data_IF_489984029932
#
_entry.id   IF_489984029932
#
_cell.length_a   1.000
_cell.length_b   1.000
_cell.length_c   1.000
_cell.angle_alpha   90.00
_cell.angle_beta   90.00
_cell.angle_gamma   90.00
#
_symmetry.space_group_name_H-M   'P 1'
#
loop_
_entity.id
_entity.type
_entity.pdbx_description
1 polymer ?
#
# COMPACT_ATOMS: atom_id res chain seq x y z
N UNK A 1 -47.06 -23.07 1.40
CA UNK A 1 -46.05 -23.91 1.92
C UNK A 1 -45.24 -24.63 1.26
N UNK A 2 -43.91 -24.01 0.87
CA UNK A 2 -42.74 -24.89 0.37
C UNK A 2 -41.44 -23.74 0.87
N UNK A 3 -41.26 -23.89 1.83
CA UNK A 3 -39.86 -22.91 2.57
C UNK A 3 -38.65 -24.32 1.77
N UNK A 4 -37.14 -23.98 1.00
CA UNK A 4 -36.67 -24.72 0.71
C UNK A 4 -35.84 -25.65 1.99
N UNK A 5 -35.21 -26.34 2.50
CA UNK A 5 -34.56 -26.69 3.12
C UNK A 5 -32.94 -26.61 3.49
N UNK A 6 -32.70 -25.99 4.48
CA UNK A 6 -31.81 -25.72 4.68
C UNK A 6 -30.41 -26.67 4.89
N UNK A 7 -30.67 -27.59 3.99
CA UNK A 7 -29.32 -28.98 4.59
C UNK A 7 -28.77 -29.36 3.91
N UNK A 8 -28.89 -28.66 2.90
CA UNK A 8 -27.62 -28.84 1.68
C UNK A 8 -26.31 -28.37 2.02
N UNK A 9 -25.29 -29.13 1.76
CA UNK A 9 -24.04 -28.16 1.82
C UNK A 9 -23.78 -27.27 0.78
N UNK A 10 -23.02 -26.00 1.21
CA UNK A 10 -23.09 -24.78 0.77
C UNK A 10 -22.83 -25.03 -1.01
N UNK A 11 -24.10 -24.77 -1.36
CA UNK A 11 -24.58 -24.73 -3.19
C UNK A 11 -23.74 -23.47 -3.54
N UNK A 12 -24.01 -22.70 -2.97
CA UNK A 12 -23.44 -21.13 -3.17
C UNK A 12 -21.67 -21.51 -3.26
N UNK A 13 -20.87 -21.43 -2.56
CA UNK A 13 -19.90 -22.23 -2.30
C UNK A 13 -19.36 -23.05 -3.62
N UNK A 14 -20.09 -24.54 -4.38
CA UNK A 14 -19.80 -24.88 -5.12
C UNK A 14 -20.32 -24.02 -6.52
N UNK A 15 -21.26 -23.41 -6.03
CA UNK A 15 -21.40 -21.80 -7.49
C UNK A 15 -20.71 -21.22 -8.19
N UNK A 16 -19.85 -20.64 -6.50
CA UNK A 16 -18.96 -19.77 -6.91
C UNK A 16 -17.24 -20.38 -7.67
N UNK A 17 -17.06 -21.67 -7.13
CA UNK A 17 -16.22 -22.59 -7.87
C UNK A 17 -16.31 -22.71 -9.13
N UNK A 18 -17.64 -23.22 -9.96
CA UNK A 18 -17.43 -23.25 -11.01
C UNK A 18 -17.45 -22.20 -12.04
N UNK A 19 -17.72 -21.09 -11.32
CA UNK A 19 -17.67 -19.60 -11.67
C UNK A 19 -16.22 -19.05 -12.18
N UNK A 20 -15.54 -19.46 -11.28
CA UNK A 20 -13.96 -19.16 -10.92
C UNK A 20 -13.34 -19.67 -11.86
N UNK A 21 -13.76 -21.17 -12.34
CA UNK A 21 -13.46 -22.25 -13.38
C UNK A 21 -13.66 -21.76 -14.63
N UNK A 22 -14.34 -21.46 -14.96
CA UNK A 22 -14.87 -20.22 -16.07
C UNK A 22 -13.99 -19.68 -16.17
N UNK A 23 -14.05 -18.65 -15.85
CA UNK A 23 -12.92 -17.35 -15.41
C UNK A 23 -11.66 -17.88 -16.26
N UNK A 24 -11.34 -18.80 -15.39
CA UNK A 24 -10.18 -19.52 -15.70
C UNK A 24 -9.74 -20.20 -16.81
N UNK A 25 -10.79 -20.93 -17.13
CA UNK A 25 -10.66 -21.38 -18.28
C UNK A 25 -10.85 -20.19 -19.87
N UNK A 26 -10.84 -19.31 -19.71
CA UNK A 26 -11.60 -18.12 -20.33
C UNK A 26 -10.42 -17.14 -20.83
N UNK A 27 -9.89 -17.21 -19.49
CA UNK A 27 -8.27 -16.63 -19.31
C UNK A 27 -7.24 -17.43 -19.89
N UNK A 28 -7.60 -18.51 -19.57
CA UNK A 28 -6.25 -19.75 -20.50
C UNK A 28 -6.28 -19.84 -21.98
N UNK A 29 -7.65 -19.43 -22.20
CA UNK A 29 -8.45 -19.99 -23.68
C UNK A 29 -7.98 -18.70 -24.79
N UNK A 30 -7.65 -17.22 -24.25
CA UNK A 30 -7.05 -16.57 -24.55
C UNK A 30 -5.81 -16.14 -24.91
N UNK A 31 -5.32 -16.86 -25.98
CA UNK A 31 -4.09 -16.48 -26.51
C UNK A 31 -3.33 -15.17 -26.63
N UNK A 32 -2.52 -14.71 -25.64
CA UNK A 32 -1.57 -13.62 -26.23
C UNK A 32 -1.22 -13.52 -27.64
N UNK A 33 -1.51 -12.92 -28.36
CA UNK A 33 -1.65 -12.50 -29.29
C UNK A 33 -1.20 -10.63 -29.54
N UNK A 34 0.25 -11.38 -29.98
CA UNK A 34 1.12 -10.02 -30.38
C UNK A 34 0.44 -9.46 -31.21
N UNK A 35 0.11 -8.45 -30.87
CA UNK A 35 -0.79 -7.79 -31.87
C UNK A 35 0.61 -6.77 -32.98
N UNK A 36 1.27 -7.49 -33.76
CA UNK A 36 2.09 -7.08 -34.94
C UNK A 36 1.32 -6.83 -35.75
N UNK A 37 0.54 -6.33 -36.37
CA UNK A 37 -0.30 -6.18 -37.64
C UNK A 37 0.69 -4.35 -38.20
N UNK A 38 1.67 -4.42 -39.42
CA UNK A 38 1.96 -3.95 -39.72
C UNK A 38 1.06 -3.72 -41.11
N UNK A 39 0.63 -2.40 -40.97
CA UNK A 39 -0.20 -1.92 -42.37
C UNK A 39 1.18 -2.31 -43.80
N UNK A 40 0.36 -2.41 -45.00
CA UNK A 40 1.20 -2.76 -45.84
C UNK A 40 0.43 -1.37 -47.07
N UNK A 41 1.08 0.18 -47.02
CA UNK A 41 0.56 0.90 -48.15
C UNK A 41 1.44 2.15 -46.79
N UNK A 42 3.15 2.61 -47.85
CA UNK A 42 3.14 3.35 -48.44
C UNK A 42 4.79 3.40 -48.98
N UNK A 43 5.14 3.61 -50.08
CA UNK A 43 5.87 3.07 -51.01
C UNK A 43 7.38 4.43 -50.72
N UNK A 44 8.23 3.75 -51.35
CA UNK A 44 9.59 4.25 -52.17
C UNK A 44 10.62 4.96 -50.53
N UNK A 45 11.64 4.97 -50.70
CA UNK A 45 12.73 4.31 -51.73
C UNK A 45 14.25 4.74 -51.14
N UNK A 46 15.58 3.67 -51.38
CA UNK A 46 16.62 3.29 -50.31
C UNK A 46 17.51 4.40 -50.58
N UNK A 47 18.48 4.69 -49.43
CA UNK A 47 19.82 4.48 -49.84
C UNK A 47 20.89 5.03 -48.60
N UNK A 48 22.53 4.37 -48.54
CA UNK A 48 22.59 3.53 -47.16
C UNK A 48 24.34 4.56 -47.14
N UNK A 49 24.87 4.25 -45.94
CA UNK A 49 26.02 4.52 -45.95
C UNK A 49 26.44 5.84 -44.60
N UNK A 50 27.06 5.59 -43.75
CA UNK A 50 28.57 5.62 -43.15
C UNK A 50 28.85 5.16 -41.72
N UNK A 51 29.88 3.89 -42.14
CA UNK A 51 31.05 3.82 -40.89
C UNK A 51 31.87 4.85 -39.96
N UNK A 52 31.93 3.93 -39.06
CA UNK A 52 33.30 4.58 -38.48
C UNK A 52 33.32 4.75 -37.04
N UNK A 53 34.40 3.99 -36.10
CA UNK A 53 35.24 4.18 -35.29
C UNK A 53 34.97 3.87 -33.61
N UNK A 54 35.41 2.94 -33.34
CA UNK A 54 35.85 2.36 -31.71
C UNK A 54 37.39 3.16 -31.69
N UNK A 55 38.23 3.71 -30.64
CA UNK A 55 38.08 2.38 -29.41
C UNK A 55 38.19 3.40 -28.06
N UNK A 56 38.41 2.17 -27.00
CA UNK A 56 39.03 2.28 -25.67
C UNK A 56 38.50 2.71 -24.44
N UNK A 57 37.97 1.88 -23.77
CA UNK A 57 37.43 1.38 -21.99
C UNK A 57 38.89 1.99 -21.33
N UNK A 58 38.71 2.15 -20.05
CA UNK A 58 38.50 1.69 -18.65
C UNK A 58 37.46 1.95 -17.80
N UNK A 59 36.35 1.01 -17.18
CA UNK A 59 35.78 1.40 -16.78
C UNK A 59 36.08 2.17 -15.06
N UNK A 60 34.30 2.39 -14.15
CA UNK A 60 33.96 0.92 -13.50
C UNK A 60 32.42 0.58 -13.09
N UNK A 61 32.62 -0.23 -12.92
CA UNK A 61 31.22 -0.75 -12.38
C UNK A 61 29.62 -0.77 -12.45
N UNK A 62 29.37 -1.74 -12.81
CA UNK A 62 27.68 -1.61 -12.92
C UNK A 62 27.20 -3.10 -13.57
N UNK A 63 26.43 -3.95 -12.55
CA UNK A 63 26.92 -5.60 -12.85
C UNK A 63 25.47 -6.12 -14.28
N UNK A 64 26.52 -7.12 -14.73
CA UNK A 64 26.34 -7.52 -15.82
C UNK A 64 25.06 -8.11 -16.76
N UNK A 65 24.83 -7.14 -18.03
CA UNK A 65 24.33 -7.85 -19.06
C UNK A 65 24.17 -9.61 -18.68
N UNK A 66 22.86 -9.56 -18.42
CA UNK A 66 22.23 -11.13 -18.87
C UNK A 66 20.89 -10.85 -20.07
N UNK A 67 21.72 -10.27 -21.40
CA UNK A 67 20.94 -10.70 -22.18
C UNK A 67 20.39 -12.09 -22.68
N UNK A 68 19.20 -12.03 -22.78
CA UNK A 68 18.98 -13.43 -23.71
C UNK A 68 17.85 -14.68 -22.49
N UNK A 69 16.67 -14.11 -22.16
CA UNK A 69 15.79 -15.63 -22.67
C UNK A 69 14.29 -15.36 -22.45
N UNK A 70 13.65 -15.25 -23.39
CA UNK A 70 11.80 -14.99 -23.14
C UNK A 70 11.24 -15.75 -22.27
N UNK A 71 11.88 -15.79 -21.06
CA UNK A 71 10.76 -16.43 -20.11
C UNK A 71 10.66 -15.37 -19.08
N UNK A 72 8.83 -15.13 -18.84
CA UNK A 72 8.52 -14.56 -18.18
C UNK A 72 8.46 -14.59 -16.98
N UNK A 73 9.31 -13.47 -15.96
CA UNK A 73 10.08 -13.42 -14.73
C UNK A 73 8.95 -14.11 -13.60
N UNK A 74 9.51 -14.73 -12.86
CA UNK A 74 8.58 -15.79 -11.71
C UNK A 74 8.45 -14.66 -10.65
N UNK A 75 7.45 -14.62 -9.72
CA UNK A 75 7.54 -14.32 -8.16
C UNK A 75 8.62 -14.74 -7.66
N UNK A 76 9.37 -16.20 -7.71
CA UNK A 76 10.66 -15.91 -7.43
C UNK A 76 12.10 -15.19 -7.88
N UNK A 77 11.95 -14.75 -9.08
CA UNK A 77 13.14 -14.03 -9.26
C UNK A 77 13.29 -12.92 -8.47
N UNK A 78 12.46 -12.60 -8.12
CA UNK A 78 12.81 -11.12 -7.00
C UNK A 78 12.44 -11.22 -5.71
N UNK A 79 12.62 -12.26 -5.23
CA UNK A 79 12.86 -12.70 -4.08
C UNK A 79 14.30 -12.90 -3.36
N UNK A 80 14.59 -11.59 -2.78
CA UNK A 80 16.28 -11.82 -2.52
C UNK A 80 16.27 -12.35 -1.19
N UNK A 81 15.38 -12.92 -1.04
CA UNK A 81 15.55 -13.49 0.39
C UNK A 81 15.24 -15.12 1.07
N UNK A 82 14.54 -15.67 -0.79
CA UNK A 82 14.20 -16.85 -0.55
C UNK A 82 13.00 -17.38 -0.30
N UNK A 83 12.48 -16.63 0.53
CA UNK A 83 10.43 -17.33 1.13
C UNK A 83 9.81 -17.45 0.32
N UNK A 84 9.70 -16.95 -0.92
CA UNK A 84 8.76 -17.80 -2.10
C UNK A 84 8.73 -18.91 -2.55
N UNK A 85 9.90 -20.03 -1.96
CA UNK A 85 9.68 -21.34 -1.89
C UNK A 85 9.45 -22.19 -0.57
N UNK A 86 9.73 -21.37 0.66
CA UNK A 86 9.49 -21.92 2.17
C UNK A 86 7.47 -22.30 2.10
N UNK A 87 7.03 -23.35 1.87
CA UNK A 87 5.44 -23.36 2.46
C UNK A 87 5.04 -22.18 3.86
N UNK A 88 4.48 -21.55 3.83
CA UNK A 88 3.77 -20.91 5.60
C UNK A 88 3.95 -21.80 6.04
N UNK A 89 4.90 -21.75 7.08
CA UNK A 89 4.18 -22.44 8.50
C UNK A 89 3.22 -21.93 9.47
N UNK A 90 2.33 -21.21 8.79
CA UNK A 90 1.11 -21.00 9.36
C UNK A 90 0.28 -21.94 8.65
N UNK A 91 -0.71 -22.48 9.70
CA UNK A 91 -1.68 -23.32 9.58
C UNK A 91 -2.86 -22.97 8.58
N UNK A 92 -3.06 -24.22 7.81
CA UNK A 92 -3.93 -23.82 7.03
C UNK A 92 -5.00 -23.54 6.98
N UNK A 93 -6.26 -23.01 6.03
CA UNK A 93 -7.07 -21.80 6.03
C UNK A 93 -8.04 -22.99 7.26
N UNK A 94 -8.17 -24.32 6.41
CA UNK A 94 -9.26 -25.00 7.04
C UNK A 94 -8.52 -25.21 8.73
N UNK A 95 -7.26 -25.66 9.02
CA UNK A 95 -6.85 -25.97 10.48
C UNK A 95 -7.09 -24.86 11.14
N UNK A 96 -6.76 -23.59 10.94
CA UNK A 96 -7.30 -22.20 11.55
C UNK A 96 -8.71 -22.12 12.12
N UNK A 97 -9.80 -22.50 10.64
CA UNK A 97 -11.17 -22.93 11.17
C UNK A 97 -11.41 -23.69 12.29
N UNK A 98 -10.73 -25.06 12.46
CA UNK A 98 -10.86 -26.02 13.44
C UNK A 98 -10.02 -25.74 14.11
N UNK A 99 -9.04 -24.74 14.73
CA UNK A 99 -8.90 -24.30 15.55
C UNK A 99 -9.42 -23.28 16.63
N UNK A 100 -10.57 -22.65 15.65
CA UNK A 100 -11.76 -22.20 16.68
C UNK A 100 -12.21 -22.68 17.75
N UNK A 101 -11.99 -22.38 18.72
CA UNK A 101 -13.04 -23.11 19.64
C UNK A 101 -14.55 -22.67 20.20
N UNK A 102 -15.24 -23.57 19.12
CA UNK A 102 -16.54 -22.85 18.91
C UNK A 102 -17.51 -22.97 17.77
N UNK A 103 -16.97 -23.97 16.78
CA UNK A 103 -17.70 -24.71 15.88
C UNK A 103 -18.39 -25.66 15.64
N UNK A 104 -18.01 -26.58 16.65
CA UNK A 104 -18.86 -27.63 16.94
C UNK A 104 -19.63 -27.34 18.19
N UNK A 105 -21.12 -27.10 18.53
CA UNK A 105 -21.99 -27.58 19.40
C UNK A 105 -22.70 -28.82 18.96
N UNK A 106 -21.96 -29.24 20.07
CA UNK A 106 -23.44 -30.05 20.51
C UNK A 106 -22.62 -31.13 21.55
N UNK A 107 -23.36 -31.29 22.95
CA UNK A 107 -23.44 -32.11 24.22
C UNK A 107 -22.27 -32.09 25.10
N UNK A 108 -21.82 -31.17 26.09
CA UNK A 108 -21.92 -32.19 27.34
C UNK A 108 -22.06 -31.00 28.28
N UNK A 109 -23.38 -31.54 29.41
CA UNK A 109 -23.56 -30.01 30.93
C UNK A 109 -22.05 -30.28 31.72
N UNK A 110 -21.77 -29.35 32.16
CA UNK A 110 -20.32 -29.46 33.51
C UNK A 110 -20.37 -27.97 33.26
N UNK A 111 -20.96 -28.02 34.83
CA UNK A 111 -20.90 -26.69 35.82
C UNK A 111 -19.20 -26.12 35.94
N UNK A 112 -19.09 -24.64 35.75
CA UNK A 112 -18.39 -23.97 36.71
C UNK A 112 -19.16 -22.50 36.66
N UNK A 113 -19.39 -22.14 38.11
CA UNK A 113 -19.78 -21.17 38.40
C UNK A 113 -18.97 -20.27 38.32
N UNK A 114 -19.64 -18.26 38.05
CA UNK A 114 -19.07 -17.58 38.17
C UNK A 114 -19.17 -16.60 37.32
N UNK A 115 -19.90 -15.35 37.20
CA UNK A 115 -20.12 -13.64 36.77
C UNK A 115 -20.58 -14.02 35.32
N UNK A 116 -21.98 -13.40 35.75
CA UNK A 116 -22.73 -12.22 34.96
C UNK A 116 -22.17 -12.59 33.56
N UNK A 117 -22.58 -12.93 32.92
CA UNK A 117 -22.03 -12.74 31.24
C UNK A 117 -23.66 -12.99 30.63
N UNK A 118 -24.38 -12.22 30.52
CA UNK A 118 -25.30 -12.03 29.60
C UNK A 118 -25.35 -12.54 28.47
N UNK A 119 -25.27 -14.03 28.24
CA UNK A 119 -24.83 -14.11 26.92
C UNK A 119 -26.19 -14.07 25.51
N UNK A 120 -25.79 -12.91 24.99
CA UNK A 120 -26.53 -12.98 23.88
C UNK A 120 -25.53 -14.44 22.90
N UNK A 121 -26.67 -14.49 21.62
CA UNK A 121 -25.77 -15.42 20.67
C UNK A 121 -24.36 -14.84 20.50
N UNK A 122 -23.16 -15.82 20.51
CA UNK A 122 -21.89 -16.07 20.16
C UNK A 122 -22.11 -15.30 18.83
N UNK A 123 -22.63 -14.05 18.53
CA UNK A 123 -22.26 -13.23 17.22
C UNK A 123 -20.76 -13.76 16.73
N UNK A 124 -20.90 -14.84 15.37
CA UNK A 124 -19.31 -14.70 14.61
C UNK A 124 -18.90 -13.58 13.93
N UNK A 125 -17.82 -13.39 12.97
CA UNK A 125 -17.05 -12.21 12.76
C UNK A 125 -17.39 -11.55 11.65
N UNK A 126 -18.62 -12.21 10.98
CA UNK A 126 -19.61 -11.52 10.20
C UNK A 126 -21.00 -10.94 10.50
N UNK A 127 -21.60 -11.69 11.83
CA UNK A 127 -22.63 -10.99 12.58
C UNK A 127 -22.85 -10.17 13.23
N UNK A 128 -22.40 -8.61 12.94
CA UNK A 128 -22.35 -7.57 13.28
C UNK A 128 -23.67 -6.64 12.26
N UNK A 129 -24.87 -7.07 12.94
CA UNK A 129 -25.61 -5.92 12.93
C UNK A 129 -25.52 -4.53 12.47
N UNK A 130 -25.89 -3.48 11.91
CA UNK A 130 -25.80 -2.07 11.92
C UNK A 130 -26.96 -1.62 12.55
N UNK A 131 -26.47 -1.04 14.25
CA UNK A 131 -26.93 -0.32 14.72
C UNK A 131 -27.93 0.31 14.31
N UNK A 132 -28.82 0.29 13.99
CA UNK A 132 -29.88 1.60 13.61
C UNK A 132 -29.91 2.61 14.19
N UNK A 133 -29.03 3.60 14.69
CA UNK A 133 -28.47 4.47 15.04
C UNK A 133 -28.89 5.47 14.55
N UNK A 134 -30.21 6.45 14.30
CA UNK A 134 -30.00 7.81 13.48
C UNK A 134 -29.32 8.55 13.39
N UNK A 135 -28.38 8.46 14.47
CA UNK A 135 -27.07 9.74 14.85
C UNK A 135 -26.27 9.67 13.20
N UNK A 136 -27.43 10.52 12.44
CA UNK A 136 -25.81 10.94 11.00
C UNK A 136 -25.07 11.34 11.48
N UNK A 137 -23.90 10.73 11.29
CA UNK A 137 -22.76 11.41 11.36
C UNK A 137 -22.42 12.91 11.00
N UNK A 138 -22.69 13.48 12.08
CA UNK A 138 -21.92 15.26 11.37
C UNK A 138 -20.93 15.85 11.55
N UNK A 139 -19.49 15.86 10.87
CA UNK A 139 -18.28 16.01 11.38
C UNK A 139 -17.97 17.51 12.10
N UNK A 140 -17.72 17.62 13.21
CA UNK A 140 -17.93 18.97 13.68
C UNK A 140 -16.84 19.85 12.72
N UNK A 141 -17.32 21.46 12.21
CA UNK A 141 -16.50 21.91 11.90
C UNK A 141 -15.52 22.18 12.01
N UNK A 142 -14.81 22.07 11.31
CA UNK A 142 -13.17 22.55 11.40
C UNK A 142 -12.58 24.04 12.25
N UNK A 143 -12.11 23.65 12.87
CA UNK A 143 -11.43 25.05 13.80
C UNK A 143 -10.52 25.54 12.52
N UNK A 144 -10.88 27.40 12.65
CA UNK A 144 -10.44 28.00 11.21
C UNK A 144 -9.14 27.64 11.29
N UNK A 145 -8.42 27.34 10.05
CA UNK A 145 -6.61 27.61 10.04
C UNK A 145 -6.12 28.41 10.14
N UNK A 146 -6.85 30.26 10.21
CA UNK A 146 -6.67 30.86 10.45
C UNK A 146 -6.07 31.40 11.85
N UNK A 147 -6.17 30.33 13.28
CA UNK A 147 -5.69 30.24 14.18
C UNK A 147 -4.14 29.88 14.42
N UNK A 148 -3.41 29.73 13.13
CA UNK A 148 -2.36 29.11 13.34
C UNK A 148 -1.42 29.85 13.90
N UNK A 149 -0.21 30.12 14.98
CA UNK A 149 0.44 30.43 15.50
C UNK A 149 1.41 31.05 15.06
N UNK A 150 1.37 32.47 14.53
CA UNK A 150 2.24 33.37 13.37
C UNK A 150 3.99 32.94 13.75
N UNK A 151 4.36 32.24 15.05
CA UNK A 151 5.29 32.06 15.20
C UNK A 151 5.99 30.54 14.29
N UNK A 152 4.81 29.38 14.48
CA UNK A 152 5.05 28.67 13.79
C UNK A 152 5.18 28.51 12.04
N UNK A 153 3.98 29.59 11.88
CA UNK A 153 4.09 30.13 10.14
C UNK A 153 5.55 30.55 9.88
N UNK A 154 5.89 31.35 10.69
CA UNK A 154 7.57 32.03 9.80
C UNK A 154 8.69 30.43 10.34
N UNK A 155 8.57 29.82 11.58
CA UNK A 155 8.90 28.57 11.34
C UNK A 155 9.00 27.98 10.20
N UNK A 156 7.97 27.49 9.90
CA UNK A 156 7.71 26.89 8.51
C UNK A 156 8.31 27.50 7.10
N UNK A 157 8.13 28.93 7.29
CA UNK A 157 8.72 29.86 5.88
C UNK A 157 10.17 29.57 6.06
N UNK A 158 11.09 29.47 7.10
CA UNK A 158 12.66 28.92 7.54
C UNK A 158 12.55 27.93 6.71
N UNK A 159 12.31 26.69 7.29
CA UNK A 159 12.52 25.61 6.72
C UNK A 159 12.09 25.27 5.53
N UNK A 160 11.10 26.01 5.39
CA UNK A 160 11.12 25.75 3.51
C UNK A 160 11.82 26.19 2.91
N UNK A 161 11.77 27.68 3.36
CA UNK A 161 12.19 29.03 2.37
C UNK A 161 13.83 28.99 2.77
N UNK A 162 14.66 28.69 3.25
CA UNK A 162 15.43 28.81 3.63
C UNK A 162 16.40 27.88 2.40
N UNK A 163 15.98 26.59 2.47
CA UNK A 163 16.72 25.70 1.09
C UNK A 163 16.45 26.29 0.06
N UNK A 164 15.02 26.84 -0.54
CA UNK A 164 14.77 27.44 -1.75
C UNK A 164 15.42 28.52 -1.70
N UNK A 165 15.75 29.67 -0.79
CA UNK A 165 16.52 30.64 -0.64
C UNK A 165 17.72 30.40 -1.30
N UNK A 166 18.57 29.31 -0.66
CA UNK A 166 19.73 28.15 -0.70
C UNK A 166 19.78 28.60 -2.71
N UNK A 167 19.10 27.69 -3.04
CA UNK A 167 18.66 27.50 -4.41
C UNK A 167 19.01 28.75 -5.40
N UNK A 168 17.67 29.24 -5.11
CA UNK A 168 17.76 30.78 -5.82
C UNK A 168 19.25 31.65 -5.51
N UNK A 169 19.84 31.64 -4.25
CA UNK A 169 21.14 32.12 -4.20
C UNK A 169 22.18 31.98 -4.88
N UNK A 170 22.34 30.66 -5.18
CA UNK A 170 23.00 29.53 -6.37
C UNK A 170 22.96 29.76 -7.39
N UNK A 171 21.45 30.15 -8.08
CA UNK A 171 21.24 30.47 -9.14
C UNK A 171 21.59 31.60 -9.71
N UNK A 172 21.12 32.77 -8.73
CA UNK A 172 21.12 34.65 -9.00
C UNK A 172 21.82 34.79 -8.59
N UNK A 173 22.91 34.61 -7.05
CA UNK A 173 23.76 35.67 -6.17
C UNK A 173 24.86 34.43 -6.25
N UNK A 174 25.78 34.08 -7.48
CA UNK A 174 26.97 33.51 -7.28
C UNK A 174 28.09 34.11 -6.68
N UNK A 175 27.84 35.10 -6.51
CA UNK A 175 28.92 36.03 -5.32
C UNK A 175 28.53 36.10 -4.03
N UNK A 176 27.72 35.19 -3.69
CA UNK A 176 26.74 35.96 -1.88
C UNK A 176 27.97 35.56 -0.88
N UNK A 177 28.26 36.52 -0.36
CA UNK A 177 29.49 36.96 0.99
C UNK A 177 29.02 35.42 1.72
N UNK A 178 29.55 34.50 2.30
CA UNK A 178 29.61 33.43 3.47
C UNK A 178 29.06 33.89 4.47
N UNK A 179 28.64 35.07 5.02
CA UNK A 179 27.98 35.03 5.82
C UNK A 179 26.61 35.19 5.38
N UNK A 180 26.22 35.78 4.24
CA UNK A 180 24.77 34.97 4.18
C UNK A 180 24.52 33.82 3.62
N UNK A 181 25.35 33.09 2.89
CA UNK A 181 25.22 31.66 3.35
C UNK A 181 25.04 31.04 4.58
N UNK A 182 26.19 31.27 5.58
CA UNK A 182 25.32 31.07 7.04
C UNK A 182 24.87 31.47 7.69
N UNK A 183 23.76 32.67 7.18
CA UNK A 183 22.86 33.15 7.67
C UNK A 183 21.53 32.14 7.28
N UNK A 184 21.57 31.79 5.92
CA UNK A 184 20.06 30.90 5.38
C UNK A 184 19.94 29.23 6.39
N UNK A 185 21.60 28.85 6.52
CA UNK A 185 21.42 27.80 7.13
C UNK A 185 21.39 27.88 8.51
N UNK A 186 21.90 28.97 9.33
CA UNK A 186 21.19 29.38 10.47
C UNK A 186 20.03 29.66 10.42
N UNK A 187 19.31 30.12 9.54
CA UNK A 187 17.54 30.30 9.81
C UNK A 187 17.06 29.02 9.66
N UNK A 188 17.80 28.15 8.77
CA UNK A 188 16.84 26.48 8.77
C UNK A 188 16.74 26.29 9.65
N UNK A 189 18.37 25.64 10.16
CA UNK A 189 18.62 25.09 11.84
C UNK A 189 17.14 25.96 12.59
N UNK A 190 17.52 26.82 13.08
CA UNK A 190 16.65 27.35 14.41
C UNK A 190 15.13 27.48 13.78
N UNK A 191 14.57 27.53 12.62
CA UNK A 191 13.07 27.01 12.17
C UNK A 191 13.11 25.36 12.46
N UNK A 192 13.96 24.82 12.12
CA UNK A 192 13.69 22.99 12.14
C UNK A 192 13.36 23.19 14.13
N UNK A 193 14.54 23.49 14.67
CA UNK A 193 14.99 23.02 16.04
C UNK A 193 13.39 23.66 16.54
N UNK A 194 12.73 24.97 16.73
CA UNK A 194 11.79 25.68 16.76
C UNK A 194 10.18 24.61 16.32
N UNK A 195 10.56 23.94 14.95
CA UNK A 195 9.35 23.02 14.93
C UNK A 195 9.50 22.00 15.60
N UNK A 196 10.38 21.05 15.93
CA UNK A 196 10.48 19.71 16.57
C UNK A 196 10.05 19.84 18.45
N UNK A 197 10.33 20.89 18.94
CA UNK A 197 10.60 21.34 19.99
C UNK A 197 8.78 21.70 20.35
N UNK A 198 7.99 22.46 19.49
CA UNK A 198 6.68 22.50 19.08
C UNK A 198 5.73 21.13 18.70
N UNK A 199 6.10 20.59 18.51
CA UNK A 199 5.37 18.83 18.03
C UNK A 199 4.97 18.28 19.25
N UNK A 200 3.85 17.77 19.76
CA UNK A 200 3.42 17.58 20.70
C UNK A 200 3.94 15.79 21.30
N UNK A 201 4.50 16.12 22.49
CA UNK A 201 4.88 14.90 22.78
C UNK A 201 4.18 13.62 23.72
N UNK A 202 2.70 14.27 23.92
CA UNK A 202 2.00 13.09 24.18
C UNK A 202 0.70 12.80 22.89
N UNK A 203 0.95 11.50 22.79
CA UNK A 203 0.29 10.62 21.74
C UNK A 203 -0.93 10.10 22.69
N UNK A 204 -2.26 10.39 22.05
CA UNK A 204 -3.49 9.97 22.74
C UNK A 204 -3.38 8.08 22.02
N UNK A 205 -3.15 7.69 23.03
CA UNK A 205 -3.38 6.15 23.09
C UNK A 205 -4.77 5.17 21.88
N UNK A 206 -5.75 6.16 22.96
CA UNK A 206 -6.82 5.40 22.50
C UNK A 206 -7.34 6.53 21.36
N UNK A 207 -6.66 7.38 20.91
CA UNK A 207 -6.94 7.96 18.97
C UNK A 207 -6.55 7.02 18.17
N UNK A 208 -6.93 6.13 17.97
CA UNK A 208 -6.44 5.21 16.66
C UNK A 208 -7.33 5.78 15.32
N UNK A 209 -8.14 7.25 15.59
CA UNK A 209 -8.44 7.59 14.00
C UNK A 209 -10.06 7.01 14.03
N UNK A 210 -9.97 5.91 14.36
CA UNK A 210 -10.91 5.20 14.10
C UNK A 210 -12.58 6.14 14.72
N UNK A 211 -13.90 5.84 14.72
CA UNK A 211 -15.03 6.54 15.42
C UNK A 211 -15.78 5.42 14.04
N UNK A 212 -16.65 4.45 15.29
CA UNK A 212 -17.34 3.07 15.07
C UNK A 212 -18.48 4.23 15.11
#
# INVERSE_FOLDING_TARGET
>A
MNRPDSGSPDQSANQDDAVWLDLVARLEEKPATPTGTADPDIAASPGPDATGIDPETPGPAGPEAVAGSGRSATFRDFDPLGLAGTAPTELSAAERQAATPGATGQADAGERTGADSQGGPAFGPRDYAAEDDPGDFVPEEPPSLAGTDPLTMLAWLGAIGAPVALLLAVMFWRSAPLLAIVGMVAVFILAVVYLIMKLPQEKDENDDGARV
#
